data_IF_106805855870
#
_entry.id   IF_106805855870
#
_cell.length_a   1.000
_cell.length_b   1.000
_cell.length_c   1.000
_cell.angle_alpha   90.00
_cell.angle_beta   90.00
_cell.angle_gamma   90.00
#
_symmetry.space_group_name_H-M   'P 1'
#
loop_
_entity.id
_entity.type
_entity.pdbx_description
1 polymer ?
#
# COMPACT_ATOMS: atom_id res chain seq x y z
N UNK A 1 39.53 -20.55 -85.11
CA UNK A 1 37.96 -20.78 -84.13
C UNK A 1 38.49 -19.82 -82.88
N UNK A 2 37.23 -18.88 -82.63
CA UNK A 2 37.25 -17.71 -81.97
C UNK A 2 36.27 -18.14 -80.47
N UNK A 3 36.95 -18.58 -79.60
CA UNK A 3 35.79 -18.25 -78.58
C UNK A 3 35.37 -17.35 -77.63
N UNK A 4 33.97 -17.25 -77.43
CA UNK A 4 33.75 -15.83 -76.82
C UNK A 4 33.41 -16.05 -75.18
N UNK A 5 34.11 -15.24 -74.60
CA UNK A 5 33.97 -15.40 -72.70
C UNK A 5 32.88 -14.21 -72.78
N UNK A 6 31.74 -14.30 -72.18
CA UNK A 6 31.00 -13.81 -71.37
C UNK A 6 31.17 -13.40 -70.09
N UNK A 7 30.98 -11.63 -69.76
CA UNK A 7 31.24 -11.61 -68.14
C UNK A 7 30.05 -10.67 -68.09
N UNK A 8 29.62 -11.72 -66.76
CA UNK A 8 28.21 -11.66 -66.10
C UNK A 8 28.61 -10.80 -64.96
N UNK A 9 28.86 -9.83 -65.09
CA UNK A 9 28.54 -9.16 -63.88
C UNK A 9 27.84 -8.88 -62.61
N UNK A 10 28.30 -9.16 -61.53
CA UNK A 10 27.82 -9.48 -60.18
C UNK A 10 27.64 -8.27 -59.84
N UNK A 11 26.01 -7.58 -59.50
CA UNK A 11 25.73 -6.39 -58.42
C UNK A 11 26.10 -6.86 -57.13
N UNK A 12 26.78 -6.08 -56.29
CA UNK A 12 26.67 -6.23 -54.95
C UNK A 12 25.84 -5.44 -54.66
N UNK A 13 25.01 -6.46 -53.52
CA UNK A 13 23.93 -5.60 -52.76
C UNK A 13 24.48 -5.30 -51.47
N UNK A 14 24.73 -4.21 -51.10
CA UNK A 14 25.42 -3.40 -49.98
C UNK A 14 24.18 -3.64 -49.26
N UNK A 15 24.14 -4.31 -47.87
CA UNK A 15 23.74 -4.57 -46.74
C UNK A 15 23.74 -3.38 -45.71
N UNK A 16 22.48 -2.87 -45.46
CA UNK A 16 22.56 -1.46 -44.47
C UNK A 16 22.82 -2.34 -43.15
N UNK A 17 23.57 -1.37 -42.81
CA UNK A 17 24.01 -1.80 -41.23
C UNK A 17 22.47 -1.76 -40.25
N UNK A 18 22.51 -2.77 -39.79
CA UNK A 18 21.07 -3.09 -38.60
C UNK A 18 21.44 -2.54 -37.66
N UNK A 19 22.82 -1.93 -37.31
CA UNK A 19 22.88 -1.39 -36.09
C UNK A 19 22.44 0.21 -35.47
N UNK A 20 21.79 0.57 -36.45
CA UNK A 20 20.94 1.99 -36.07
C UNK A 20 19.58 1.88 -35.15
N UNK A 21 19.05 0.68 -35.87
CA UNK A 21 17.50 0.67 -35.29
C UNK A 21 17.99 0.32 -33.51
N UNK A 22 18.69 -0.71 -33.47
CA UNK A 22 18.97 -1.00 -32.14
C UNK A 22 19.12 0.20 -30.97
N UNK A 23 20.19 1.05 -31.55
CA UNK A 23 20.72 2.18 -30.57
C UNK A 23 19.46 3.32 -30.13
N UNK A 24 18.78 3.49 -31.50
CA UNK A 24 17.25 4.27 -31.35
C UNK A 24 16.30 3.86 -30.59
N UNK A 25 16.12 2.39 -30.52
CA UNK A 25 14.96 1.71 -29.45
C UNK A 25 15.29 1.90 -28.14
N UNK A 26 16.87 1.78 -27.70
CA UNK A 26 17.08 1.97 -26.47
C UNK A 26 17.44 3.63 -26.04
N UNK A 27 17.80 4.30 -27.08
CA UNK A 27 17.43 6.09 -26.36
C UNK A 27 16.23 6.18 -26.32
N UNK A 28 15.16 5.27 -27.02
CA UNK A 28 13.42 5.59 -26.76
C UNK A 28 13.41 4.89 -25.80
N UNK A 29 13.92 3.81 -24.97
CA UNK A 29 13.74 3.19 -23.84
C UNK A 29 13.70 3.87 -22.99
N UNK A 30 15.57 4.51 -23.13
CA UNK A 30 16.23 5.39 -21.87
C UNK A 30 15.70 6.76 -21.93
N UNK A 31 15.03 7.42 -22.45
CA UNK A 31 13.73 8.62 -22.37
C UNK A 31 12.63 8.55 -21.97
N UNK A 32 11.93 7.23 -22.70
CA UNK A 32 10.90 6.63 -21.56
C UNK A 32 10.81 6.62 -20.40
N UNK A 33 12.07 5.43 -19.92
CA UNK A 33 12.42 5.72 -18.55
C UNK A 33 12.95 6.99 -17.84
N UNK A 34 13.39 8.19 -18.52
CA UNK A 34 13.64 9.39 -17.46
C UNK A 34 12.61 9.77 -17.53
N UNK A 35 11.43 10.07 -18.54
CA UNK A 35 10.74 10.75 -18.39
C UNK A 35 9.21 10.18 -17.51
N UNK A 36 9.42 8.83 -17.55
CA UNK A 36 8.80 8.07 -16.60
C UNK A 36 9.37 8.40 -14.95
N UNK A 37 10.62 8.54 -14.57
CA UNK A 37 10.93 8.78 -13.55
C UNK A 37 11.06 10.29 -12.56
N UNK A 38 10.85 11.41 -13.99
CA UNK A 38 10.91 12.54 -13.76
C UNK A 38 9.16 12.78 -13.35
N UNK A 39 8.20 11.80 -14.49
CA UNK A 39 6.92 11.96 -13.94
C UNK A 39 6.45 11.92 -12.85
N UNK A 40 7.22 10.31 -11.92
CA UNK A 40 6.91 9.46 -10.46
C UNK A 40 7.36 10.73 -9.61
N UNK A 41 8.20 11.30 -9.96
CA UNK A 41 9.03 12.48 -8.99
C UNK A 41 7.94 13.90 -8.52
N UNK A 42 7.33 14.14 -9.53
CA UNK A 42 7.18 14.87 -10.05
C UNK A 42 5.27 15.35 -9.23
N UNK A 43 4.90 14.00 -9.75
CA UNK A 43 3.82 13.54 -9.29
C UNK A 43 3.65 12.96 -7.96
N UNK A 44 4.28 12.80 -7.16
CA UNK A 44 4.62 12.32 -5.93
C UNK A 44 4.64 14.03 -4.93
N UNK A 45 5.59 14.94 -5.49
CA UNK A 45 5.56 15.71 -4.76
C UNK A 45 4.39 17.16 -4.36
N UNK A 46 3.38 17.04 -5.73
CA UNK A 46 2.23 17.62 -5.50
C UNK A 46 1.09 16.90 -4.27
N UNK A 47 1.49 17.97 -3.21
CA UNK A 47 0.42 17.79 -2.07
C UNK A 47 -0.98 18.20 -2.67
N UNK A 48 -2.49 17.79 -2.21
CA UNK A 48 -3.18 18.26 -2.63
C UNK A 48 -3.27 20.15 -2.88
N UNK A 49 -3.03 20.95 -3.00
CA UNK A 49 -3.59 21.94 -2.89
C UNK A 49 -5.17 22.29 -2.29
N UNK A 50 -4.95 23.27 -0.91
CA UNK A 50 -6.01 23.03 0.03
C UNK A 50 -6.39 22.13 0.75
N UNK A 51 -5.80 22.25 2.00
CA UNK A 51 -5.88 21.91 3.21
C UNK A 51 -6.68 23.52 4.11
N UNK A 52 -7.60 23.44 4.10
CA UNK A 52 -8.03 24.28 5.43
C UNK A 52 -7.75 23.87 6.34
N UNK A 53 -7.71 25.14 7.29
CA UNK A 53 -6.78 24.88 8.62
C UNK A 53 -7.38 24.19 9.49
N UNK A 54 -7.35 23.14 9.64
CA UNK A 54 -7.49 22.29 10.95
C UNK A 54 -6.80 22.24 12.20
N UNK A 55 -7.64 22.42 13.64
CA UNK A 55 -6.41 22.04 14.67
C UNK A 55 -5.65 20.76 14.14
N UNK A 56 -4.32 21.29 14.97
CA UNK A 56 -3.42 19.63 14.57
C UNK A 56 -3.78 18.53 16.03
N UNK A 57 -3.51 17.76 15.52
CA UNK A 57 -3.36 16.42 15.89
C UNK A 57 -3.00 16.95 17.28
N UNK A 58 -1.92 17.35 17.13
CA UNK A 58 -0.93 17.05 18.08
C UNK A 58 0.54 17.56 17.98
N UNK A 59 1.29 17.43 19.10
CA UNK A 59 2.77 17.62 18.23
C UNK A 59 3.35 16.77 17.26
N UNK A 60 4.29 17.73 15.95
CA UNK A 60 4.41 16.38 15.14
C UNK A 60 3.36 15.96 13.91
N UNK A 61 2.16 16.16 14.20
CA UNK A 61 1.23 15.84 13.12
C UNK A 61 0.59 17.35 12.68
N UNK A 62 0.63 17.28 11.26
CA UNK A 62 -0.10 18.22 10.36
C UNK A 62 -1.70 18.15 10.89
N UNK A 63 -2.38 19.27 10.59
CA UNK A 63 -3.71 19.65 10.64
C UNK A 63 -4.08 18.85 9.86
N UNK A 64 -5.41 18.12 10.11
CA UNK A 64 -6.30 17.23 9.51
C UNK A 64 -7.21 18.19 8.15
N UNK A 65 -6.93 17.24 7.20
CA UNK A 65 -7.89 18.01 5.94
C UNK A 65 -8.57 16.67 5.56
N UNK A 66 -9.95 17.54 5.23
CA UNK A 66 -11.05 16.44 4.84
C UNK A 66 -10.49 16.14 3.06
N UNK A 67 -10.47 14.99 2.80
CA UNK A 67 -10.14 14.04 1.23
C UNK A 67 -11.11 13.98 0.96
N UNK A 68 -12.46 13.71 1.58
CA UNK A 68 -13.79 13.76 0.77
C UNK A 68 -14.86 13.29 2.08
N UNK A 69 -16.47 13.60 2.04
CA UNK A 69 -17.02 13.46 3.78
C UNK A 69 -16.14 12.00 3.98
N UNK A 70 -16.94 12.02 5.02
CA UNK A 70 -15.75 11.10 6.03
C UNK A 70 -14.81 10.51 5.60
N UNK A 71 -13.44 10.59 5.12
CA UNK A 71 -12.47 10.63 4.88
C UNK A 71 -11.26 11.52 5.21
N UNK A 72 -10.74 11.94 5.83
CA UNK A 72 -9.41 12.73 6.66
C UNK A 72 -8.07 12.14 6.30
N UNK A 73 -7.43 13.06 6.35
CA UNK A 73 -6.27 12.91 5.92
C UNK A 73 -5.03 13.90 7.21
N UNK A 74 -3.90 13.82 7.45
CA UNK A 74 -3.01 14.13 8.27
C UNK A 74 -1.59 13.80 8.04
N UNK A 75 -0.68 14.11 8.24
CA UNK A 75 0.80 14.13 7.72
C UNK A 75 1.73 13.85 9.02
N UNK A 76 2.43 13.10 9.16
CA UNK A 76 3.32 12.89 10.81
C UNK A 76 4.66 13.49 9.88
N UNK A 77 5.32 14.45 10.72
CA UNK A 77 6.46 15.20 10.75
C UNK A 77 7.32 15.41 12.18
N UNK A 78 8.16 14.50 12.67
CA UNK A 78 8.61 14.55 13.93
C UNK A 78 10.35 14.39 13.08
N UNK A 79 11.36 14.93 13.79
CA UNK A 79 12.32 15.26 13.95
C UNK A 79 13.08 14.71 14.65
N UNK A 80 12.75 14.51 16.34
CA UNK A 80 13.34 14.05 17.33
C UNK A 80 12.44 12.83 17.91
N UNK A 81 13.20 12.34 18.03
CA UNK A 81 14.52 11.77 18.30
C UNK A 81 15.53 11.48 17.07
N UNK A 82 14.39 11.26 16.07
CA UNK A 82 14.93 10.93 14.59
C UNK A 82 14.06 11.23 13.77
N UNK A 83 14.72 11.69 12.62
CA UNK A 83 13.38 12.02 11.11
C UNK A 83 12.61 10.71 11.21
N UNK A 84 11.21 11.21 11.27
CA UNK A 84 10.13 10.20 11.03
C UNK A 84 8.95 10.94 10.09
N UNK A 85 8.39 10.24 9.07
CA UNK A 85 7.22 10.77 8.12
C UNK A 85 6.82 10.03 7.75
N UNK A 86 5.36 10.32 8.00
CA UNK A 86 4.29 9.49 7.99
C UNK A 86 3.11 10.22 7.50
N UNK A 87 1.68 9.04 7.45
CA UNK A 87 0.53 9.82 6.97
C UNK A 87 -0.86 8.86 7.48
N UNK A 88 -1.26 9.62 7.97
CA UNK A 88 -2.75 8.93 8.59
C UNK A 88 -3.80 9.52 7.76
N UNK A 89 -4.39 8.26 7.40
CA UNK A 89 -6.32 8.28 6.83
C UNK A 89 -7.02 7.69 8.22
N UNK A 90 -8.55 8.58 8.26
CA UNK A 90 -8.98 8.39 9.09
C UNK A 90 -10.52 8.22 8.64
N UNK A 91 -11.43 7.35 8.86
CA UNK A 91 -12.95 6.76 8.02
C UNK A 91 -13.97 7.10 9.50
N UNK A 92 -14.89 8.02 9.37
CA UNK A 92 -15.88 7.65 9.96
C UNK A 92 -16.63 6.51 9.14
N UNK A 93 -16.53 5.52 9.80
CA UNK A 93 -17.70 4.40 9.58
C UNK A 93 -18.96 4.41 9.95
N UNK A 94 -18.93 5.76 10.90
CA UNK A 94 -20.83 5.69 11.48
C UNK A 94 -21.10 7.18 10.63
N UNK A 95 -20.71 6.98 10.17
CA UNK A 95 -21.38 7.76 8.39
C UNK A 95 -21.64 6.40 7.34
N UNK A 96 -22.94 5.96 7.27
CA UNK A 96 -23.60 5.29 6.99
C UNK A 96 -23.37 4.59 5.32
N UNK A 97 -22.22 5.72 4.74
CA UNK A 97 -21.77 5.38 3.50
C UNK A 97 -20.37 4.73 2.92
N UNK A 98 -19.77 4.52 4.24
CA UNK A 98 -18.53 4.14 3.83
C UNK A 98 -18.03 2.73 4.59
N UNK A 99 -17.27 1.70 3.72
CA UNK A 99 -17.17 0.38 4.51
C UNK A 99 -15.43 -0.27 4.74
N UNK A 100 -15.17 -0.69 5.14
CA UNK A 100 -13.77 -1.38 5.08
C UNK A 100 -14.18 -2.36 4.19
N UNK A 101 -13.36 -3.26 3.23
CA UNK A 101 -13.20 -4.35 2.51
C UNK A 101 -12.02 -4.61 2.41
N UNK A 102 -11.90 -5.72 2.24
CA UNK A 102 -10.30 -6.75 0.98
C UNK A 102 -11.06 -6.99 0.31
N UNK A 103 -10.70 -5.87 -1.05
CA UNK A 103 -10.92 -6.63 -2.30
C UNK A 103 -10.20 -8.34 -2.88
N UNK A 104 -10.61 -8.94 -3.67
CA UNK A 104 -9.77 -10.29 -3.98
C UNK A 104 -9.09 -10.51 -4.68
N UNK A 105 -7.94 -10.97 -4.25
CA UNK A 105 -6.90 -11.04 -5.26
C UNK A 105 -6.98 -11.58 -6.61
N UNK A 106 -6.36 -11.85 -7.07
CA UNK A 106 -5.91 -12.66 -8.30
C UNK A 106 -6.17 -13.41 -7.90
N UNK A 107 -6.53 -14.88 -8.44
CA UNK A 107 -5.83 -16.34 -8.02
C UNK A 107 -4.36 -17.00 -8.94
N UNK A 108 -3.71 -17.73 -8.31
CA UNK A 108 -2.66 -17.64 -9.10
C UNK A 108 -2.80 -19.47 -9.63
N UNK A 109 -2.33 -19.49 -10.80
CA UNK A 109 -2.15 -21.04 -11.06
C UNK A 109 -1.10 -21.96 -10.08
N UNK A 110 -0.45 -21.32 -9.45
CA UNK A 110 0.60 -21.86 -8.40
C UNK A 110 -0.41 -22.32 -7.03
N UNK A 111 -1.55 -21.59 -6.67
CA UNK A 111 -2.23 -21.54 -5.22
C UNK A 111 -1.49 -20.30 -4.81
N UNK A 112 -2.72 -19.67 -4.13
CA UNK A 112 -2.41 -18.27 -3.55
C UNK A 112 -2.84 -17.28 -4.35
N UNK A 113 -2.92 -16.38 -4.49
CA UNK A 113 -2.69 -14.56 -4.73
C UNK A 113 -1.92 -14.40 -5.68
N UNK A 114 -1.71 -13.29 -6.82
CA UNK A 114 -0.83 -12.70 -7.40
C UNK A 114 -1.17 -11.26 -6.88
N UNK A 115 0.38 -11.30 -6.49
CA UNK A 115 0.75 -10.02 -5.90
C UNK A 115 0.82 -8.43 -7.03
N UNK A 116 -0.25 -7.32 -6.61
CA UNK A 116 -0.48 -6.63 -7.43
C UNK A 116 -0.02 -5.28 -6.56
N UNK A 117 0.49 -3.92 -7.71
CA UNK A 117 0.70 -2.81 -7.13
C UNK A 117 -0.76 -2.58 -6.58
N UNK A 118 -0.92 -1.35 -4.89
CA UNK A 118 -1.78 -0.83 -4.33
C UNK A 118 -2.78 -0.29 -5.02
N UNK A 119 -2.13 0.36 -6.27
CA UNK A 119 -3.20 0.91 -7.17
C UNK A 119 -3.79 0.68 -8.31
N UNK A 120 -3.17 -0.35 -8.21
CA UNK A 120 -4.09 -1.51 -9.19
C UNK A 120 -5.54 -2.06 -8.57
N UNK A 121 -5.44 -2.33 -6.98
CA UNK A 121 -6.85 -2.78 -6.32
C UNK A 121 -7.39 -1.58 -6.23
N UNK A 122 -6.71 -0.11 -5.82
CA UNK A 122 -7.48 0.98 -5.65
C UNK A 122 -8.51 1.43 -7.08
N UNK A 123 -7.83 1.34 -8.22
CA UNK A 123 -8.70 1.44 -9.59
C UNK A 123 -9.64 0.80 -9.82
N UNK A 124 -9.16 -0.76 -9.75
CA UNK A 124 -10.22 -2.14 -9.94
C UNK A 124 -10.87 -2.10 -9.29
N UNK A 125 -11.43 -1.64 -8.16
CA UNK A 125 -12.67 -2.17 -6.83
C UNK A 125 -12.90 -1.05 -6.87
N UNK A 126 -12.71 0.36 -7.13
CA UNK A 126 -13.23 1.48 -7.25
C UNK A 126 -13.13 2.01 -5.69
N UNK A 127 -11.75 1.83 -5.17
CA UNK A 127 -11.74 2.63 -3.82
C UNK A 127 -11.47 3.32 -3.44
N UNK A 128 -11.78 4.36 -2.91
CA UNK A 128 -11.22 5.73 -2.09
C UNK A 128 -9.69 5.80 -1.76
N UNK A 129 -9.57 4.46 -0.56
CA UNK A 129 -8.30 4.57 -0.18
C UNK A 129 -8.22 2.72 -0.04
N UNK A 130 -6.56 2.73 -0.41
CA UNK A 130 -5.94 1.30 0.39
C UNK A 130 -4.93 1.60 1.19
N UNK A 131 -4.58 0.53 2.03
CA UNK A 131 -3.38 0.01 2.71
C UNK A 131 -2.83 -1.11 2.64
N UNK A 132 -1.85 -1.51 2.40
CA UNK A 132 -0.96 -3.10 2.82
C UNK A 132 -2.06 -3.69 3.72
N UNK A 133 -1.81 -5.19 3.05
CA UNK A 133 -2.61 -5.84 4.55
C UNK A 133 -1.76 -6.84 5.01
N UNK A 134 -1.80 -8.12 4.84
CA UNK A 134 -1.28 -9.24 5.15
C UNK A 134 -0.02 -9.67 5.02
N UNK A 135 1.41 -9.99 5.40
CA UNK A 135 2.12 -10.57 5.41
C UNK A 135 1.60 -11.68 3.97
N UNK A 136 2.79 -11.72 3.37
CA UNK A 136 3.00 -12.75 2.25
C UNK A 136 4.39 -13.00 1.75
N UNK A 137 4.65 -14.44 1.00
CA UNK A 137 5.67 -15.45 0.55
C UNK A 137 5.25 -16.05 -0.74
N UNK A 138 6.44 -15.90 -1.49
CA UNK A 138 7.61 -15.30 -1.65
C UNK A 138 7.62 -13.44 -1.30
N UNK A 139 8.71 -12.81 -1.39
CA UNK A 139 8.10 -11.46 -2.24
C UNK A 139 8.65 -11.10 -3.49
N UNK A 140 7.59 -10.47 -4.28
CA UNK A 140 7.48 -10.20 -5.40
C UNK A 140 8.56 -9.28 -6.25
N UNK A 141 9.25 -9.29 -7.03
CA UNK A 141 10.01 -7.95 -7.52
C UNK A 141 8.65 -7.19 -8.48
N UNK A 142 8.32 -8.09 -9.29
CA UNK A 142 7.30 -7.56 -10.35
C UNK A 142 5.81 -7.71 -10.09
N UNK A 143 4.52 -7.01 -10.56
CA UNK A 143 3.44 -7.60 -10.27
C UNK A 143 2.94 -8.53 -11.03
N UNK A 144 1.94 -9.60 -10.65
CA UNK A 144 2.11 -10.39 -11.48
C UNK A 144 2.30 -12.00 -10.48
N UNK A 145 3.58 -11.71 -9.70
CA UNK A 145 3.53 -12.87 -9.25
C UNK A 145 3.22 -13.56 -8.06
N UNK A 146 3.57 -14.98 -8.11
CA UNK A 146 2.51 -15.96 -6.94
C UNK A 146 2.96 -15.77 -5.96
N UNK A 147 1.73 -15.21 -4.55
CA UNK A 147 2.53 -15.09 -3.39
C UNK A 147 1.53 -16.00 -2.54
N UNK A 148 2.24 -16.49 -1.25
CA UNK A 148 1.35 -17.03 -0.04
C UNK A 148 0.87 -16.13 1.09
N UNK A 149 -0.38 -15.92 1.06
CA UNK A 149 -1.16 -14.80 2.26
C UNK A 149 -0.19 -15.52 3.50
N UNK A 150 0.43 -14.83 4.65
CA UNK A 150 1.00 -15.41 5.61
C UNK A 150 -0.12 -14.57 6.85
N UNK A 151 -1.53 -15.56 6.73
CA UNK A 151 -2.47 -14.89 7.97
C UNK A 151 -3.54 -15.13 7.26
N UNK A 152 -4.42 -14.71 8.30
CA UNK A 152 -6.36 -14.47 7.60
C UNK A 152 -6.38 -13.64 6.42
N UNK A 153 -7.10 -13.78 5.59
CA UNK A 153 -7.60 -13.06 4.44
C UNK A 153 -8.71 -13.54 4.12
N UNK A 154 -9.81 -12.57 4.36
CA UNK A 154 -11.44 -12.96 4.17
C UNK A 154 -12.03 -11.59 3.24
N UNK A 155 -13.02 -11.62 2.47
CA UNK A 155 -13.37 -11.14 1.72
C UNK A 155 -14.54 -11.20 0.90
N UNK A 156 -15.68 -10.75 1.50
CA UNK A 156 -17.35 -10.44 1.45
C UNK A 156 -17.81 -12.17 2.28
N UNK A 157 -17.01 -12.58 3.15
CA UNK A 157 -17.37 -13.56 4.05
C UNK A 157 -16.83 -14.86 3.39
N UNK A 158 -16.51 -14.83 2.71
CA UNK A 158 -15.34 -15.81 1.94
C UNK A 158 -13.76 -15.90 2.24
N UNK A 159 -13.29 -16.81 3.06
CA UNK A 159 -12.05 -17.17 3.90
C UNK A 159 -11.09 -17.69 2.78
N UNK A 160 -9.77 -16.70 2.14
CA UNK A 160 -9.00 -16.88 0.81
C UNK A 160 -7.53 -17.54 1.70
N UNK A 161 -7.46 -17.27 2.93
CA UNK A 161 -6.39 -17.56 3.55
C UNK A 161 -6.93 -17.87 5.22
N UNK A 162 -6.63 -18.74 6.02
CA UNK A 162 -7.13 -19.20 7.31
C UNK A 162 -6.11 -18.34 7.85
N UNK A 163 -6.40 -18.41 9.43
CA UNK A 163 -5.53 -17.69 10.63
C UNK A 163 -4.49 -18.05 10.87
N UNK A 164 -2.90 -17.52 11.02
CA UNK A 164 -1.66 -18.37 10.98
C UNK A 164 -1.42 -18.16 12.64
N UNK A 165 -1.28 -19.18 13.46
CA UNK A 165 -0.81 -19.48 14.72
C UNK A 165 0.43 -18.34 15.00
N UNK A 166 -0.02 -17.45 16.08
CA UNK A 166 1.21 -16.29 16.62
C UNK A 166 0.85 -15.27 15.56
N UNK A 167 -0.23 -15.14 14.75
CA UNK A 167 -0.52 -13.49 14.09
C UNK A 167 -1.96 -13.12 14.06
N UNK A 168 -1.90 -12.28 14.66
CA UNK A 168 -3.41 -11.83 15.01
C UNK A 168 -3.87 -11.46 13.56
N UNK A 169 -5.32 -10.65 13.83
CA UNK A 169 -5.97 -9.82 12.79
C UNK A 169 -6.77 -9.33 12.56
N UNK A 170 -7.15 -8.00 12.06
CA UNK A 170 -8.53 -7.03 11.88
C UNK A 170 -9.35 -7.66 11.31
N UNK A 171 -10.61 -7.66 11.62
CA UNK A 171 -11.77 -7.80 10.99
C UNK A 171 -13.06 -7.43 11.48
N UNK A 172 -13.96 -6.68 9.70
CA UNK A 172 -14.67 -6.31 9.98
C UNK A 172 -16.18 -7.57 10.33
N UNK A 173 -17.08 -7.63 10.95
CA UNK A 173 -17.63 -8.33 11.99
C UNK A 173 -19.28 -8.10 10.36
N UNK A 174 -20.04 -9.15 9.91
CA UNK A 174 -21.56 -8.93 9.40
C UNK A 174 -22.42 -7.65 10.08
N UNK A 175 -22.40 -7.34 11.57
CA UNK A 175 -22.72 -6.19 12.41
C UNK A 175 -22.13 -4.91 11.98
N UNK A 176 -21.35 -4.89 10.95
CA UNK A 176 -20.30 -3.26 10.78
C UNK A 176 -19.25 -2.76 12.18
N UNK A 177 -18.77 -3.94 12.50
CA UNK A 177 -17.66 -3.42 13.92
C UNK A 177 -16.42 -4.36 13.86
N UNK A 178 -15.17 -3.34 13.82
CA UNK A 178 -14.31 -3.47 13.85
C UNK A 178 -13.86 -4.50 14.94
N UNK A 179 -13.33 -5.53 14.85
CA UNK A 179 -12.39 -6.50 15.91
C UNK A 179 -11.20 -6.73 15.34
N UNK A 180 -10.22 -6.62 17.03
CA UNK A 180 -8.87 -7.42 16.73
C UNK A 180 -8.84 -8.24 17.21
N UNK A 181 -8.35 -9.32 16.53
CA UNK A 181 -8.40 -10.74 16.99
C UNK A 181 -6.88 -11.38 16.94
N UNK A 182 -7.17 -11.60 18.34
CA UNK A 182 -5.83 -12.13 18.77
C UNK A 182 -5.57 -13.68 18.02
N UNK A 183 -3.98 -13.91 17.65
CA UNK A 183 -3.41 -15.38 17.16
C UNK A 183 -4.58 -16.75 18.07
N UNK A 184 -4.57 -17.88 16.95
CA UNK A 184 -5.41 -18.71 17.22
C UNK A 184 -7.17 -18.89 17.63
N UNK A 185 -7.71 -17.56 17.94
CA UNK A 185 -8.73 -17.48 17.96
C UNK A 185 -9.80 -17.50 16.61
N UNK A 186 -11.24 -17.98 16.06
CA UNK A 186 -11.73 -18.16 14.86
C UNK A 186 -12.77 -17.14 15.21
N UNK A 187 -12.71 -15.76 14.88
CA UNK A 187 -13.73 -15.10 14.40
C UNK A 187 -15.01 -15.57 13.72
N UNK A 188 -16.37 -15.77 14.44
CA UNK A 188 -17.38 -15.88 13.93
C UNK A 188 -18.23 -14.54 13.55
N UNK A 189 -19.12 -14.58 11.91
CA UNK A 189 -19.60 -13.89 11.39
C UNK A 189 -18.76 -12.56 10.36
N UNK A 190 -17.48 -12.89 9.98
CA UNK A 190 -16.21 -11.95 9.13
C UNK A 190 -16.91 -11.89 8.19
N UNK A 191 -17.19 -10.19 7.99
CA UNK A 191 -17.24 -9.58 6.22
C UNK A 191 -16.26 -9.65 5.67
N UNK A 192 -15.37 -9.14 6.35
CA UNK A 192 -13.91 -9.04 5.74
C UNK A 192 -12.50 -9.07 6.80
N UNK A 193 -11.70 -9.36 6.24
CA UNK A 193 -10.48 -9.31 7.13
C UNK A 193 -9.48 -9.23 6.74
N UNK A 194 -7.92 -8.94 7.07
CA UNK A 194 -6.69 -9.22 7.19
C UNK A 194 -6.34 -9.97 8.49
N UNK A 195 -5.12 -10.06 8.38
CA UNK A 195 -4.02 -11.14 8.98
C UNK A 195 -2.81 -9.41 9.44
N UNK A 196 -2.66 -9.67 10.49
CA UNK A 196 -1.49 -8.86 10.40
C UNK A 196 -0.40 -9.39 11.24
N UNK A 197 0.61 -8.68 11.90
CA UNK A 197 1.98 -9.26 12.81
C UNK A 197 1.16 -9.51 13.78
N UNK A 198 0.98 -8.43 14.77
CA UNK A 198 0.62 -8.43 16.15
C UNK A 198 -0.50 -7.56 16.49
N UNK A 199 -1.26 -7.29 17.23
CA UNK A 199 -2.02 -6.34 18.14
C UNK A 199 -0.88 -5.67 18.84
N UNK A 200 -0.74 -4.29 19.05
CA UNK A 200 0.43 -3.27 19.26
C UNK A 200 -0.21 -2.52 20.60
N UNK A 201 -1.57 -2.74 20.37
CA UNK A 201 -2.26 -1.63 21.60
C UNK A 201 -4.09 -2.20 21.61
N UNK A 202 -3.88 -2.22 22.56
CA UNK A 202 -5.69 -2.70 23.36
C UNK A 202 -6.01 -1.74 24.25
N UNK A 203 -7.62 -1.69 24.22
CA UNK A 203 -7.84 -0.46 25.42
C UNK A 203 -7.27 0.40 25.71
N UNK A 204 -6.28 1.08 25.04
CA UNK A 204 -5.47 2.28 24.92
C UNK A 204 -4.35 2.03 25.65
N UNK A 205 -4.03 0.42 26.00
CA UNK A 205 -2.48 0.39 26.80
C UNK A 205 -1.71 -0.67 24.94
N UNK A 206 -0.19 0.08 25.52
CA UNK A 206 0.54 -0.77 24.29
C UNK A 206 0.62 -2.12 25.06
N UNK A 207 0.73 -2.94 24.16
CA UNK A 207 0.55 -4.99 24.26
C UNK A 207 2.09 -4.89 23.85
N UNK A 208 3.37 -4.62 23.09
CA UNK A 208 4.19 -5.28 23.71
C UNK A 208 5.72 -3.86 23.56
N UNK A 209 6.50 -4.33 23.99
CA UNK A 209 8.21 -3.76 24.11
C UNK A 209 9.41 -3.99 23.19
N UNK A 210 8.32 -3.91 21.54
CA UNK A 210 9.53 -4.62 20.31
C UNK A 210 10.35 -3.26 20.59
N UNK A 211 11.22 -3.13 19.81
CA UNK A 211 12.75 -2.25 19.92
C UNK A 211 12.97 -1.78 18.54
N UNK A 212 12.62 -3.03 17.32
CA UNK A 212 12.91 -3.15 16.33
C UNK A 212 12.37 -1.90 15.33
N UNK A 213 13.31 -1.18 14.66
CA UNK A 213 12.98 0.27 13.70
C UNK A 213 12.46 -0.45 12.53
N UNK A 214 11.55 -0.07 11.61
CA UNK A 214 11.13 -0.64 10.44
C UNK A 214 10.00 0.36 9.80
N UNK A 215 9.62 0.43 8.92
CA UNK A 215 8.33 1.44 7.89
C UNK A 215 7.40 0.35 8.62
N UNK A 216 6.41 1.08 9.28
CA UNK A 216 5.27 0.13 9.80
C UNK A 216 3.89 0.80 8.86
N UNK A 217 3.01 -0.12 9.02
CA UNK A 217 1.50 -0.21 8.28
C UNK A 217 0.83 -0.25 9.86
N UNK A 218 -0.33 0.40 10.39
CA UNK A 218 -0.80 0.19 11.54
C UNK A 218 -2.47 0.45 11.71
N UNK A 219 -3.28 -0.31 11.46
CA UNK A 219 -4.55 -0.52 10.87
C UNK A 219 -5.08 0.04 13.33
N UNK A 220 -5.94 0.97 13.32
CA UNK A 220 -6.77 1.21 14.28
C UNK A 220 -8.09 1.48 14.35
N UNK A 221 -8.71 1.41 15.25
CA UNK A 221 -9.83 2.01 15.78
C UNK A 221 -9.73 2.76 17.27
N UNK A 222 -11.03 3.83 17.15
CA UNK A 222 -11.21 4.34 18.29
C UNK A 222 -11.94 3.27 19.20
N UNK A 223 -12.45 4.29 20.63
CA UNK A 223 -13.00 2.99 21.63
C UNK A 223 -14.67 2.96 21.07
N UNK A 224 -15.36 4.23 20.64
CA UNK A 224 -16.64 3.75 19.96
C UNK A 224 -16.75 2.88 19.47
N UNK A 225 -16.06 2.51 18.58
CA UNK A 225 -15.84 2.12 16.80
C UNK A 225 -15.98 2.80 16.08
N UNK A 226 -16.84 4.17 15.95
CA UNK A 226 -16.58 5.09 15.00
C UNK A 226 -15.63 5.21 14.15
N UNK A 227 -14.43 5.59 14.59
CA UNK A 227 -13.64 6.02 13.16
C UNK A 227 -12.39 4.23 13.35
N UNK A 228 -11.98 4.60 12.10
CA UNK A 228 -10.89 4.03 11.77
C UNK A 228 -10.15 4.22 11.20
N UNK A 229 -8.65 3.84 11.82
CA UNK A 229 -7.29 4.70 11.31
C UNK A 229 -6.40 4.08 10.96
N UNK A 230 -6.06 4.52 9.34
CA UNK A 230 -4.52 3.85 8.80
C UNK A 230 -3.40 5.06 8.83
N UNK A 231 -2.51 4.12 9.97
CA UNK A 231 -1.28 5.09 10.17
C UNK A 231 0.03 4.51 9.12
N UNK A 232 0.62 5.03 8.19
CA UNK A 232 2.12 4.22 7.58
C UNK A 232 3.22 5.55 8.08
N UNK A 233 4.45 4.95 8.58
CA UNK A 233 5.60 5.38 8.81
C UNK A 233 6.29 4.94 7.71
N UNK A 234 7.02 5.98 6.95
CA UNK A 234 8.19 5.22 5.90
C UNK A 234 9.40 5.13 6.98
N UNK A 235 10.18 3.97 6.77
CA UNK A 235 11.14 3.72 7.65
C UNK A 235 12.55 3.53 6.83
N UNK A 236 13.83 2.89 7.24
CA UNK A 236 14.76 2.47 6.96
C UNK A 236 15.46 3.34 5.43
N UNK A 237 15.46 4.82 5.45
CA UNK A 237 15.42 5.76 4.42
C UNK A 237 16.20 6.85 5.29
N UNK A 238 17.42 6.60 5.73
CA UNK A 238 18.37 7.77 6.08
C UNK A 238 17.96 9.17 6.00
N UNK A 239 18.12 10.07 6.59
CA UNK A 239 17.81 11.46 6.61
C UNK A 239 16.60 12.15 5.69
N UNK A 240 15.48 10.60 5.61
CA UNK A 240 14.08 11.20 5.44
C UNK A 240 13.34 10.51 6.33
N UNK A 241 12.74 9.12 6.76
CA UNK A 241 12.59 8.70 7.75
C UNK A 241 12.84 7.63 8.12
N UNK A 242 13.32 7.14 9.01
CA UNK A 242 14.19 5.81 10.14
C UNK A 242 12.93 5.04 10.56
N UNK A 243 12.01 5.09 10.19
CA UNK A 243 11.21 4.45 11.05
C UNK A 243 10.45 4.58 12.69
N UNK A 244 9.88 3.18 12.87
CA UNK A 244 9.36 2.99 14.34
C UNK A 244 9.45 1.50 15.03
N UNK A 245 9.48 1.90 15.52
CA UNK A 245 9.57 0.71 16.46
C UNK A 245 7.73 0.21 16.91
N UNK A 246 7.93 -1.43 17.20
CA UNK A 246 5.81 -1.37 17.52
C UNK A 246 5.70 -0.41 18.88
N UNK A 247 6.29 -0.39 19.40
CA UNK A 247 5.52 0.38 20.99
C UNK A 247 6.10 1.75 20.44
N UNK A 248 6.83 2.51 19.75
CA UNK A 248 6.42 3.46 19.47
C UNK A 248 5.34 3.96 18.44
N UNK A 249 4.58 2.91 17.28
CA UNK A 249 3.52 2.81 16.45
C UNK A 249 2.56 3.22 17.24
N UNK A 250 2.69 2.39 18.30
CA UNK A 250 1.42 2.17 19.40
C UNK A 250 1.24 3.51 20.25
N UNK A 251 2.37 4.10 20.44
CA UNK A 251 2.56 5.70 21.39
C UNK A 251 1.63 6.29 20.41
N UNK A 252 2.26 6.46 19.38
CA UNK A 252 1.92 7.64 17.87
C UNK A 252 0.71 7.41 17.79
N UNK A 253 -0.26 6.03 17.66
CA UNK A 253 -1.02 6.36 17.11
C UNK A 253 -2.13 6.32 18.32
N UNK A 254 -1.99 6.38 19.58
CA UNK A 254 -2.81 6.10 20.50
C UNK A 254 -2.81 8.38 21.03
N UNK A 255 -2.07 8.94 20.11
CA UNK A 255 -2.28 10.16 20.43
C UNK A 255 -3.28 10.73 19.52
N UNK A 256 -3.80 10.10 18.73
CA UNK A 256 -4.77 9.87 17.77
C UNK A 256 -6.11 9.31 18.42
N UNK A 257 -5.97 9.49 19.81
CA UNK A 257 -7.52 8.72 20.43
C UNK A 257 -7.77 7.39 20.48
N UNK A 258 -6.78 6.52 19.32
CA UNK A 258 -7.16 5.39 19.10
C UNK A 258 -6.85 4.10 19.99
N UNK A 259 -7.52 3.23 20.55
CA UNK A 259 -7.40 2.62 21.74
C UNK A 259 -7.05 1.26 21.37
N UNK A 260 -7.51 0.69 19.96
CA UNK A 260 -7.04 -0.21 19.62
C UNK A 260 -6.23 -0.31 18.18
N UNK A 261 -5.20 -0.90 18.22
CA UNK A 261 -4.57 -0.98 16.87
C UNK A 261 -3.54 -2.88 16.67
N UNK A 262 -3.84 -2.55 15.62
CA UNK A 262 -2.83 -3.86 15.34
C UNK A 262 -1.81 -3.68 13.90
N UNK A 263 -0.25 -4.16 14.20
CA UNK A 263 0.39 -4.10 12.86
C UNK A 263 0.31 -5.26 12.33
N UNK A 264 0.28 -4.12 11.03
CA UNK A 264 0.24 -4.73 9.25
C UNK A 264 1.75 -5.33 8.73
N UNK A 265 1.73 -5.77 7.19
CA UNK A 265 2.65 -6.25 6.78
C UNK A 265 3.42 -4.87 6.76
N UNK A 266 4.50 -4.63 6.72
CA UNK A 266 5.49 -3.46 7.56
C UNK A 266 6.74 -3.58 5.99
N UNK A 267 7.65 -2.62 6.13
CA UNK A 267 8.95 -2.77 5.19
C UNK A 267 8.63 -2.03 4.04
N UNK A 268 9.33 -2.80 2.97
CA UNK A 268 9.17 -2.77 1.32
C UNK A 268 7.55 -2.58 1.25
N UNK A 269 6.46 -3.21 1.77
CA UNK A 269 5.24 -3.10 1.47
C UNK A 269 4.46 -2.31 2.13
N UNK A 270 4.84 -1.16 3.16
CA UNK A 270 4.63 -0.05 3.89
C UNK A 270 4.00 0.63 2.74
N UNK A 271 2.31 1.03 2.13
CA UNK A 271 2.23 1.39 1.55
C UNK A 271 0.66 1.74 1.95
N UNK A 272 0.07 3.35 1.52
CA UNK A 272 -0.73 4.15 1.27
C UNK A 272 -1.13 5.27 0.23
N UNK A 273 -2.82 4.44 0.12
CA UNK A 273 -2.73 5.22 -1.26
C UNK A 273 -4.48 5.77 -1.18
N UNK A 274 -4.56 6.89 -1.90
CA UNK A 274 -6.23 7.60 -2.27
C UNK A 274 -6.30 7.61 -3.64
N UNK A 275 -7.73 7.29 -4.04
CA UNK A 275 -8.27 7.97 -5.29
C UNK A 275 -7.83 9.25 -5.53
N UNK A 276 -7.75 9.51 -6.52
CA UNK A 276 -8.29 11.08 -7.47
C UNK A 276 -6.57 11.05 -8.30
N UNK A 277 -6.40 12.54 -8.68
CA UNK A 277 -5.12 12.48 -9.39
C UNK A 277 -5.63 12.19 -10.90
N UNK A 278 -4.31 12.50 -11.67
CA UNK A 278 -4.84 12.38 -13.46
C UNK A 278 -4.73 10.56 -13.11
N UNK A 279 -4.33 9.69 -13.15
CA UNK A 279 -4.08 7.64 -13.03
C UNK A 279 -4.97 7.48 -12.23
N UNK A 280 -5.89 8.31 -11.75
CA UNK A 280 -6.95 7.48 -10.66
C UNK A 280 -6.66 6.83 -8.98
N UNK A 281 -5.48 7.66 -9.05
CA UNK A 281 -4.69 7.18 -7.48
C UNK A 281 -3.32 7.62 -7.29
N UNK A 282 -3.00 8.09 -5.79
CA UNK A 282 -1.97 8.75 -5.73
C UNK A 282 -1.39 7.44 -4.47
N UNK A 283 -0.32 7.59 -4.35
CA UNK A 283 0.77 7.20 -3.24
C UNK A 283 1.08 8.20 -2.34
N UNK A 284 1.19 8.28 -0.92
CA UNK A 284 0.64 9.12 0.08
C UNK A 284 2.10 9.34 0.72
N UNK A 285 2.47 7.84 1.19
CA UNK A 285 3.95 7.48 1.60
C UNK A 285 5.11 7.60 0.41
N UNK A 286 6.67 7.34 1.37
CA UNK A 286 7.36 7.23 0.31
C UNK A 286 7.91 5.51 0.69
N UNK A 287 7.37 4.81 -0.03
CA UNK A 287 7.86 3.40 0.01
C UNK A 287 9.08 3.03 -0.07
N UNK A 288 9.61 2.22 0.74
CA UNK A 288 10.92 1.65 0.56
C UNK A 288 11.28 0.16 -0.75
N UNK A 289 11.69 0.64 -1.82
CA UNK A 289 11.95 0.32 -2.88
C UNK A 289 13.64 0.28 -2.96
N UNK A 290 14.18 -0.72 -2.92
CA UNK A 290 15.49 -0.97 -3.39
C UNK A 290 15.96 -0.84 -4.95
N UNK A 291 14.66 -0.79 -5.64
CA UNK A 291 15.24 -0.13 -6.94
C UNK A 291 15.26 1.19 -7.07
N UNK A 292 13.83 1.73 -6.35
CA UNK A 292 13.51 3.62 -6.63
C UNK A 292 12.69 3.47 -5.59
N UNK A 293 13.45 3.96 -4.64
CA UNK A 293 12.86 5.13 -3.47
C UNK A 293 11.36 5.37 -3.78
N UNK A 294 9.95 5.09 -3.34
CA UNK A 294 8.94 6.05 -3.92
C UNK A 294 8.23 4.98 -4.68
N UNK A 295 8.58 4.02 -5.14
CA UNK A 295 7.83 2.96 -5.73
C UNK A 295 7.26 1.73 -5.35
N UNK A 296 6.32 1.96 -5.50
CA UNK A 296 5.28 0.70 -3.92
C UNK A 296 6.09 -0.56 -4.65
N UNK A 297 5.73 -1.27 -3.12
CA UNK A 297 6.47 -3.03 -3.53
C UNK A 297 4.39 -3.88 -4.20
N UNK A 298 5.03 -4.54 -5.22
CA UNK A 298 3.61 -5.26 -5.31
C UNK A 298 3.33 -5.99 -4.36
N UNK A 299 2.03 -6.50 -3.16
CA UNK A 299 1.75 -6.36 -2.35
C UNK A 299 0.62 -7.76 -2.72
N UNK A 300 0.38 -8.83 -1.44
CA UNK A 300 -0.61 -10.04 -1.94
C UNK A 300 -1.78 -9.52 -2.24
N UNK A 301 -2.49 -8.71 -0.70
CA UNK A 301 -3.78 -8.10 -0.56
C UNK A 301 -3.27 -6.81 0.14
N UNK A 302 -4.66 -5.67 0.21
CA UNK A 302 -4.78 -4.38 0.73
C UNK A 302 -5.92 -4.87 1.84
N UNK A 303 -5.81 -3.70 2.40
CA UNK A 303 -7.53 -3.38 2.98
C UNK A 303 -7.89 -2.10 2.18
N UNK A 304 -9.19 -1.84 1.78
CA UNK A 304 -9.91 -0.99 0.72
C UNK A 304 -11.13 0.00 1.86
N UNK A 305 -11.17 1.19 1.47
CA UNK A 305 -12.32 1.74 1.97
C UNK A 305 -13.32 2.13 0.49
N UNK A 306 -14.41 1.71 0.52
CA UNK A 306 -15.53 2.06 -0.52
C UNK A 306 -16.73 2.77 -0.06
N UNK A 307 -17.47 3.49 -0.79
CA UNK A 307 -18.81 3.76 -0.22
C UNK A 307 -19.70 2.93 -0.55
N UNK A 308 -20.53 2.60 0.36
CA UNK A 308 -21.40 1.20 0.05
C UNK A 308 -22.89 1.58 -1.08
N UNK A 309 -22.70 0.56 -1.80
CA UNK A 309 -23.90 0.64 -2.93
C UNK A 309 -25.03 0.57 -2.39
N UNK A 310 -25.61 1.80 -2.72
CA UNK A 310 -27.23 2.14 -2.20
C UNK A 310 -28.03 0.80 -2.67
N UNK A 311 -28.66 0.08 -1.78
CA UNK A 311 -29.94 -0.69 -1.91
C UNK A 311 -30.53 -0.37 -2.99
N UNK A 312 -30.58 -0.60 -4.04
CA UNK A 312 -31.55 -0.25 -5.17
C UNK A 312 -33.03 -0.50 -5.12
#
# INVERSE_FOLDING_TARGET
MKTRRSLTGRAGRRSRPKWRLGRFALLLLASAGAAFSIWMVWGGLRAPAVLEQWPSAGPGFEPWGTLEPGVEYCRIRRTAPREIRGHVLRFDLGSHDLEMVMPFGLPSSRGGTRAEWPLTWLRRDGLIAVVNATPFLPEPILPGGSVRLQGLAVSEGHQWSPPVPNLDSVVLTSSDRIRFVPAGQDPAGIRCGAGGFLIIRRNGENTLERTEIDAVTVVGASADGRWLYWMVVDGKQPGYSEGLSAHEASNLIGELGVTDAIRMDGGASTTIAVAGGWIGGRVLNRPRNWLYPGLPHPVGNVLGIRRRATPR
#
